data_IF_534906170220
#
_entry.id   IF_534906170220
#
_cell.length_a   1.000
_cell.length_b   1.000
_cell.length_c   1.000
_cell.angle_alpha   90.00
_cell.angle_beta   90.00
_cell.angle_gamma   90.00
#
_symmetry.space_group_name_H-M   'P 1'
#
loop_
_entity.id
_entity.type
_entity.pdbx_description
1 polymer ?
#
# COMPACT_ATOMS: atom_id res chain seq x y z
N UNK A 1 -1.74 8.06 -13.14
CA UNK A 1 -1.44 8.22 -11.70
C UNK A 1 -3.76 8.05 -11.49
N UNK A 2 -3.64 6.73 -11.44
CA UNK A 2 -5.34 6.34 -10.67
C UNK A 2 -5.97 6.88 -9.52
N UNK A 3 -6.91 6.40 -9.23
CA UNK A 3 -7.71 7.05 -7.54
C UNK A 3 -7.22 5.85 -7.15
N UNK A 4 -6.90 6.15 -6.15
CA UNK A 4 -6.86 6.24 -4.24
C UNK A 4 -7.99 5.36 -3.79
N UNK A 5 -8.14 4.13 -4.11
CA UNK A 5 -9.89 3.61 -3.70
C UNK A 5 -9.95 3.00 -2.37
N UNK A 6 -8.78 2.58 -1.82
CA UNK A 6 -8.75 2.57 -0.45
C UNK A 6 -7.27 2.43 0.17
N UNK A 7 -7.03 2.72 1.84
CA UNK A 7 -5.97 2.72 2.43
C UNK A 7 -5.98 1.87 2.81
N UNK A 8 -5.16 0.54 3.67
CA UNK A 8 -4.96 -0.03 4.46
C UNK A 8 -3.73 0.25 5.19
N UNK A 9 -3.42 0.22 6.51
CA UNK A 9 -2.33 0.33 7.67
C UNK A 9 -2.11 -1.06 8.40
N UNK A 10 -0.89 -0.68 8.88
CA UNK A 10 -0.04 -1.27 9.77
C UNK A 10 -0.82 -0.95 11.42
N UNK A 11 -0.57 -2.17 12.55
CA UNK A 11 -0.77 -1.50 13.47
C UNK A 11 0.04 -0.93 14.22
N UNK A 12 1.38 -0.65 13.71
CA UNK A 12 1.99 0.12 14.72
C UNK A 12 1.75 1.42 13.86
N UNK A 13 1.30 1.46 12.60
CA UNK A 13 0.68 2.51 11.48
C UNK A 13 1.91 3.41 10.84
N UNK A 14 3.07 2.57 11.22
CA UNK A 14 4.63 3.18 10.69
C UNK A 14 5.02 2.14 8.86
N UNK A 15 3.60 1.63 8.30
CA UNK A 15 3.18 0.99 7.05
C UNK A 15 1.95 1.29 6.50
N UNK A 16 1.44 1.98 5.69
CA UNK A 16 0.21 1.72 4.38
C UNK A 16 0.58 0.70 3.30
N UNK A 17 -0.62 0.84 2.69
CA UNK A 17 -0.67 0.29 1.26
C UNK A 17 -2.05 0.81 0.89
N UNK A 18 -1.71 1.70 -0.32
CA UNK A 18 -2.48 2.18 -1.10
C UNK A 18 -3.08 1.41 -2.03
N UNK A 19 -4.06 0.97 -2.32
CA UNK A 19 -4.95 0.24 -3.32
C UNK A 19 -5.53 1.41 -4.48
N UNK A 20 -4.88 1.33 -6.01
CA UNK A 20 -5.10 2.54 -6.71
C UNK A 20 -5.85 2.03 -7.92
N UNK A 21 -7.11 2.46 -8.14
CA UNK A 21 -7.93 1.99 -9.76
C UNK A 21 -7.45 2.84 -10.47
N UNK A 22 -6.89 2.57 -11.73
CA UNK A 22 -6.57 2.90 -12.81
C UNK A 22 -7.60 3.08 -13.83
N UNK A 23 -7.16 3.88 -15.15
CA UNK A 23 -7.96 4.29 -15.94
C UNK A 23 -8.89 2.97 -16.89
N UNK A 24 -8.02 2.15 -16.87
CA UNK A 24 -8.20 0.37 -17.52
C UNK A 24 -9.37 -0.05 -16.70
N UNK A 25 -9.51 0.05 -15.68
CA UNK A 25 -10.28 -0.61 -14.78
C UNK A 25 -9.41 -1.24 -13.76
N UNK A 26 -8.17 -1.84 -14.28
CA UNK A 26 -7.37 -2.57 -13.34
C UNK A 26 -6.93 -1.87 -11.55
N UNK A 27 -6.13 -2.85 -10.98
CA UNK A 27 -6.06 -1.95 -9.83
C UNK A 27 -4.38 -2.43 -9.37
N UNK A 28 -3.42 -1.50 -9.02
CA UNK A 28 -2.29 -1.01 -8.21
C UNK A 28 -2.27 -1.24 -6.74
N UNK A 29 -1.19 -1.62 -6.30
CA UNK A 29 -0.84 -1.72 -4.86
C UNK A 29 0.27 -0.95 -4.94
N UNK A 30 0.33 0.08 -3.87
CA UNK A 30 1.62 0.63 -3.78
C UNK A 30 1.98 0.86 -2.18
N UNK A 31 2.94 0.28 -1.49
CA UNK A 31 3.56 0.51 0.08
C UNK A 31 4.16 1.75 0.46
N UNK A 32 3.94 1.81 1.28
CA UNK A 32 4.38 3.34 1.60
C UNK A 32 5.02 2.85 3.29
N UNK A 33 6.26 3.47 3.93
CA UNK A 33 6.70 3.37 5.32
C UNK A 33 6.71 4.86 5.28
N UNK A 34 6.65 5.05 6.81
CA UNK A 34 6.23 6.37 7.93
C UNK A 34 7.79 6.28 7.92
N UNK A 35 8.38 7.57 7.48
CA UNK A 35 9.90 8.44 7.93
C UNK A 35 9.92 9.46 8.74
N UNK A 36 10.41 9.90 9.72
CA UNK A 36 10.77 11.09 10.33
C UNK A 36 12.13 10.99 10.16
N UNK A 37 12.82 12.28 9.41
CA UNK A 37 14.21 12.64 8.99
C UNK A 37 14.46 14.18 8.96
N UNK A 38 15.56 13.91 10.39
CA UNK A 38 15.95 15.89 10.42
C UNK A 38 14.82 16.61 10.89
N UNK A 39 12.98 15.90 11.15
CA UNK A 39 12.28 16.77 12.06
C UNK A 39 10.92 17.05 10.77
N UNK A 40 11.04 16.16 9.42
CA UNK A 40 10.43 15.98 8.28
C UNK A 40 9.66 14.27 8.70
N UNK A 41 8.45 14.71 8.77
CA UNK A 41 7.64 13.61 8.64
C UNK A 41 6.86 13.16 7.10
N UNK A 42 6.89 12.29 6.75
CA UNK A 42 6.81 11.96 5.74
C UNK A 42 6.33 10.54 5.80
N UNK A 43 5.50 9.87 4.14
CA UNK A 43 5.14 8.53 3.81
C UNK A 43 6.05 8.74 2.83
N UNK A 44 7.18 7.55 2.84
CA UNK A 44 8.33 7.22 1.70
C UNK A 44 7.62 5.99 1.16
N UNK A 45 7.44 5.98 -0.26
CA UNK A 45 7.45 4.66 -1.14
C UNK A 45 8.13 3.66 -1.47
N UNK A 46 8.16 2.74 -0.69
CA UNK A 46 8.88 1.46 -0.46
C UNK A 46 8.53 0.44 -1.50
N UNK A 47 7.85 0.28 -2.34
CA UNK A 47 7.28 -0.77 -3.32
C UNK A 47 6.18 -0.13 -4.01
N UNK A 48 6.44 0.01 -5.27
CA UNK A 48 5.29 0.05 -6.64
C UNK A 48 5.02 -1.16 -6.70
N UNK A 49 3.52 -1.32 -6.59
CA UNK A 49 3.15 -3.33 -6.75
C UNK A 49 3.21 -3.20 -8.58
N UNK A 50 4.48 -3.85 -8.76
CA UNK A 50 4.36 -3.82 -10.63
C UNK A 50 3.12 -5.06 -11.34
N UNK A 51 2.07 -5.34 -10.14
CA UNK A 51 0.91 -6.86 -10.88
C UNK A 51 -0.11 -5.43 -10.83
N UNK A 52 -0.76 -6.02 -12.35
CA UNK A 52 -1.69 -5.61 -12.53
C UNK A 52 -2.85 -6.25 -11.97
N UNK A 53 -3.75 -5.98 -11.12
CA UNK A 53 -4.63 -6.63 -10.24
C UNK A 53 -6.58 -6.72 -10.85
N UNK A 54 -6.86 -7.62 -11.26
CA UNK A 54 -8.22 -7.66 -11.53
C UNK A 54 -9.48 -6.90 -11.00
N UNK A 55 -9.25 -7.43 -9.72
CA UNK A 55 -10.10 -7.30 -8.80
C UNK A 55 -9.92 -6.57 -7.45
N UNK A 56 -10.75 -5.95 -6.71
CA UNK A 56 -10.70 -5.07 -5.61
C UNK A 56 -10.55 -5.62 -4.44
N UNK A 57 -11.43 -7.15 -4.62
CA UNK A 57 -10.99 -8.18 -3.40
C UNK A 57 -9.35 -8.38 -3.56
N UNK A 58 -9.13 -9.21 -4.70
CA UNK A 58 -8.05 -9.30 -4.90
C UNK A 58 -6.67 -8.56 -4.24
N UNK A 59 -6.86 -6.85 -4.97
CA UNK A 59 -5.96 -6.37 -4.59
C UNK A 59 -5.67 -5.71 -3.16
N UNK A 60 -6.85 -6.18 -2.28
CA UNK A 60 -6.94 -5.93 -0.87
C UNK A 60 -6.11 -7.18 -0.20
N UNK A 61 -6.55 -8.45 -0.88
CA UNK A 61 -5.56 -9.98 0.16
C UNK A 61 -3.82 -9.23 -0.35
N UNK A 62 -4.02 -8.64 -1.06
CA UNK A 62 -2.19 -8.46 -1.61
C UNK A 62 -1.79 -7.53 -0.95
N UNK A 63 -2.62 -6.25 -0.82
CA UNK A 63 -2.09 -5.39 0.65
C UNK A 63 -2.16 -6.15 1.65
N UNK A 64 -2.88 -6.50 1.94
CA UNK A 64 -2.91 -7.41 3.55
C UNK A 64 -1.66 -8.13 3.62
N UNK A 65 -1.13 -8.88 2.48
CA UNK A 65 -0.05 -9.76 2.72
C UNK A 65 1.14 -8.93 2.45
N UNK A 66 1.45 -7.94 1.45
CA UNK A 66 2.54 -6.98 1.33
C UNK A 66 2.82 -5.83 2.50
N UNK A 67 1.24 -5.85 3.44
CA UNK A 67 1.24 -5.76 4.67
C UNK A 67 2.31 -5.77 5.91
N UNK A 68 1.64 -7.23 5.48
CA UNK A 68 2.46 -8.32 6.32
C UNK A 68 4.37 -8.49 6.43
N UNK A 69 4.37 -8.85 4.90
CA UNK A 69 5.57 -8.98 4.40
C UNK A 69 6.55 -7.63 4.88
N UNK A 70 6.04 -6.25 4.76
CA UNK A 70 6.97 -5.14 5.31
C UNK A 70 6.87 -5.17 6.48
N UNK A 71 6.13 -4.73 7.02
CA UNK A 71 5.56 -4.42 8.83
C UNK A 71 6.71 -5.98 9.56
N UNK A 72 6.40 -7.36 8.86
CA UNK A 72 6.49 -8.00 9.81
C UNK A 72 5.86 -8.44 11.12
N UNK A 73 4.65 -7.66 11.36
CA UNK A 73 3.39 -7.66 12.40
C UNK A 73 2.21 -8.60 11.67
N UNK A 74 2.08 -9.39 12.62
CA UNK A 74 0.57 -10.12 12.47
C UNK A 74 -1.26 -9.39 12.21
N UNK A 75 -1.40 -9.39 10.87
CA UNK A 75 -2.44 -9.01 10.79
C UNK A 75 -3.82 -10.04 11.11
#
# INVERSE_FOLDING_TARGET
MGQVVRELYSPSKQYKVEIIKRKDGLYTTEVYRWMEDCGYEFWSSINQGFSLIDSEDHARKIAIEQLRVYSKEEY
#
